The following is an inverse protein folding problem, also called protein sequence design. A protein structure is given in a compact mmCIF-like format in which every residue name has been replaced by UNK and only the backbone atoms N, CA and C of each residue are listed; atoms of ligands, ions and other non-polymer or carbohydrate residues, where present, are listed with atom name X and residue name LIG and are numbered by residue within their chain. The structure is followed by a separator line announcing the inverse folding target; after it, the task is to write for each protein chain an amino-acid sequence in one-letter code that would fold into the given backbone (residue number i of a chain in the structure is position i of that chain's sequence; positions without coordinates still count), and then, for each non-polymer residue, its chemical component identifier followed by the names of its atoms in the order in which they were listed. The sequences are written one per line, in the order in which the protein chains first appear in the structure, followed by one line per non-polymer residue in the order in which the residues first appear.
data_IF_594377555591
#
_entry.id   IF_594377555591
#
_cell.length_a   1.000
_cell.length_b   1.000
_cell.length_c   1.000
_cell.angle_alpha   90.00
_cell.angle_beta   90.00
_cell.angle_gamma   90.00
#
_symmetry.space_group_name_H-M   'P 1'
#
loop_
_entity.id
_entity.type
_entity.pdbx_description
1 polymer ?
#
# COMPACT_ATOMS: atom_id res chain seq x y z
N UNK A 1 -1.52 14.08 4.73
CA UNK A 1 -0.73 13.42 4.44
C UNK A 1 -0.61 11.45 5.58
N UNK A 2 -0.91 10.61 5.27
CA UNK A 2 -2.05 9.52 5.96
C UNK A 2 -0.46 8.75 6.46
N UNK A 3 -0.77 8.13 7.57
CA UNK A 3 0.30 7.10 8.43
C UNK A 3 0.04 5.62 7.48
N UNK A 4 0.98 4.87 7.43
CA UNK A 4 0.50 2.97 7.14
C UNK A 4 -0.41 2.74 7.57
N UNK A 5 -1.26 2.88 8.87
CA UNK A 5 -1.95 2.13 9.95
C UNK A 5 -3.21 2.87 8.31
N UNK A 6 -3.42 4.21 8.70
CA UNK A 6 -4.92 4.68 7.60
C UNK A 6 -4.66 3.64 6.21
N UNK A 7 -4.03 4.21 5.75
CA UNK A 7 -2.96 3.59 4.14
C UNK A 7 -3.62 2.48 3.98
N UNK A 8 -3.64 1.35 5.27
CA UNK A 8 -4.07 0.11 5.42
C UNK A 8 -5.22 -0.08 5.74
N UNK A 9 -6.27 0.57 6.48
CA UNK A 9 -7.54 0.96 6.41
C UNK A 9 -8.21 1.55 5.25
N UNK A 10 -7.64 2.08 4.44
CA UNK A 10 -8.23 2.61 3.21
C UNK A 10 -8.21 1.81 1.97
N UNK A 11 -6.85 1.10 1.89
CA UNK A 11 -6.54 -0.07 0.65
C UNK A 11 -7.09 -1.36 1.42
N UNK A 12 -7.88 -1.51 2.59
CA UNK A 12 -8.52 -2.86 3.18
C UNK A 12 -7.43 -3.59 3.60
N UNK A 13 -6.63 -3.87 3.22
CA UNK A 13 -4.85 -4.96 3.44
C UNK A 13 -4.50 -4.63 5.05
N UNK A 14 -3.88 -5.59 5.36
CA UNK A 14 -2.58 -5.38 6.80
C UNK A 14 -1.47 -4.59 5.85
N UNK A 15 -1.53 -4.25 7.61
CA UNK A 15 -0.17 -3.03 7.84
C UNK A 15 1.07 -3.48 6.69
N UNK A 16 1.49 -5.08 7.10
CA UNK A 16 2.47 -5.69 6.34
C UNK A 16 2.42 -5.51 5.09
N UNK A 17 1.22 -6.03 4.47
CA UNK A 17 1.23 -5.65 3.23
C UNK A 17 1.47 -4.18 2.39
N UNK A 18 1.16 -3.33 3.53
CA UNK A 18 1.36 -1.42 3.06
C UNK A 18 2.89 -1.70 2.49
N UNK A 19 3.14 -2.25 4.01
CA UNK A 19 4.91 -2.00 4.01
C UNK A 19 5.67 -2.84 2.53
N UNK A 20 4.95 -3.95 2.61
CA UNK A 20 5.55 -4.69 1.38
C UNK A 20 5.40 -4.06 -0.45
N UNK A 21 4.08 -3.37 -0.39
CA UNK A 21 4.04 -2.26 -1.51
C UNK A 21 4.70 -0.72 -1.50
N UNK A 22 5.32 -0.41 -0.14
CA UNK A 22 6.29 0.76 -0.40
C UNK A 22 7.63 -0.14 -0.40
N UNK A 23 7.75 -1.04 -0.11
CA UNK A 23 9.44 -1.93 -0.46
C UNK A 23 9.45 -2.47 -1.91
N UNK A 24 8.04 -2.73 -2.48
CA UNK A 24 8.36 -2.92 -3.64
C UNK A 24 8.40 -1.86 -4.99
N UNK A 25 8.22 -0.63 -4.26
CA UNK A 25 7.94 0.84 -4.89
C UNK A 25 6.76 0.79 -6.02
N UNK A 26 6.01 -0.18 -5.39
CA UNK A 26 4.08 0.49 -6.14
C UNK A 26 3.57 1.31 -5.48
N UNK A 27 3.60 1.86 -4.06
CA UNK A 27 3.20 2.67 -3.04
C UNK A 27 4.15 3.68 -2.91
N UNK A 28 4.19 5.16 -3.44
CA UNK A 28 5.25 6.24 -2.87
C UNK A 28 4.87 6.50 -1.51
N UNK A 29 6.25 6.59 -0.61
CA UNK A 29 6.03 7.00 0.56
C UNK A 29 7.13 7.86 0.90
N UNK A 30 6.75 9.02 1.69
CA UNK A 30 7.36 9.79 2.23
C UNK A 30 8.18 9.80 3.46
N UNK A 31 9.56 9.43 3.90
CA UNK A 31 10.05 8.86 5.08
C UNK A 31 10.46 10.17 5.67
N UNK A 32 10.06 10.34 6.88
CA UNK A 32 10.15 11.88 7.70
C UNK A 32 11.33 11.03 9.10
N UNK A 33 11.97 10.92 9.43
CA UNK A 33 12.80 10.60 10.54
C UNK A 33 13.16 9.40 10.61
N UNK A 34 11.90 8.55 10.93
CA UNK A 34 11.80 7.42 11.09
C UNK A 34 10.09 7.03 10.85
N UNK A 35 8.90 7.84 10.64
CA UNK A 35 8.15 7.37 10.26
C UNK A 35 7.57 7.61 8.45
N UNK A 36 7.31 6.31 8.16
CA UNK A 36 6.65 6.43 6.43
C UNK A 36 5.53 6.86 6.58
N UNK A 37 5.24 8.39 5.80
CA UNK A 37 3.80 8.98 5.52
C UNK A 37 3.48 8.48 3.85
N UNK A 38 2.00 8.37 3.09
CA UNK A 38 2.15 8.43 2.42
C UNK A 38 0.87 9.37 2.10
N UNK A 39 0.70 10.31 1.26
CA UNK A 39 0.28 11.66 0.27
C UNK A 39 -1.16 10.73 0.11
N UNK A 40 -2.37 11.49 0.32
CA UNK A 40 -3.81 10.88 -0.22
C UNK A 40 -3.32 11.09 -1.94
N UNK A 41 -2.68 12.30 -2.37
CA UNK A 41 -3.40 12.22 -3.72
C UNK A 41 -2.52 10.61 -4.73
N UNK A 42 -1.09 10.15 -3.74
CA UNK A 42 -0.20 9.26 -4.27
C UNK A 42 -1.38 8.03 -4.15
N UNK A 43 -2.06 8.04 -2.56
CA UNK A 43 -2.50 7.16 -2.87
C UNK A 43 -3.73 6.68 -3.86
N UNK A 44 -4.67 8.05 -3.72
CA UNK A 44 -6.05 7.53 -5.13
C UNK A 44 -5.35 7.21 -6.40
N UNK A 45 -3.99 8.03 -6.65
CA UNK A 45 -3.24 7.26 -8.01
C UNK A 45 -3.08 6.34 -7.94
N UNK A 46 -2.48 5.35 -6.89
CA UNK A 46 -2.78 3.70 -7.18
C UNK A 46 -3.84 3.30 -6.80
N UNK A 47 -5.05 3.65 -6.38
CA UNK A 47 -5.93 2.93 -6.36
C UNK A 47 -6.68 2.73 -7.61
N UNK A 48 -6.48 4.29 -8.44
CA UNK A 48 -6.81 4.55 -9.79
C UNK A 48 -6.64 3.72 -10.91
N UNK A 49 -4.61 3.04 -10.50
CA UNK A 49 -4.11 2.18 -11.34
C UNK A 49 -4.13 0.73 -11.11
N UNK A 50 -4.27 0.38 -9.89
CA UNK A 50 -5.11 -0.79 -9.57
C UNK A 50 -6.74 -0.91 -9.90
N UNK A 51 -7.32 0.01 -10.43
CA UNK A 51 -8.98 0.11 -10.81
C UNK A 51 -8.72 -0.42 -12.21
N UNK A 52 -7.69 0.23 -13.08
CA UNK A 52 -7.62 0.31 -14.45
C UNK A 52 -6.79 -0.82 -15.07
N UNK A 53 -5.49 -1.26 -14.33
CA UNK A 53 -4.81 -2.75 -14.78
C UNK A 53 -5.72 -3.82 -14.32
N UNK A 54 -6.87 -3.66 -13.67
CA UNK A 54 -7.78 -4.70 -13.77
C UNK A 54 -7.16 -6.24 -12.99
N UNK A 55 -5.74 -6.57 -12.57
CA UNK A 55 -5.36 -7.43 -12.52
C UNK A 55 -5.37 -7.43 -10.62
N UNK A 56 -5.54 -8.43 -10.56
CA UNK A 56 -5.04 -9.84 -9.34
C UNK A 56 -4.30 -9.06 -8.05
N UNK A 57 -5.12 -9.04 -7.05
CA UNK A 57 -4.98 -9.14 -5.74
C UNK A 57 -4.01 -10.86 -5.46
N UNK A 58 -2.84 -11.03 -6.25
CA UNK A 58 -2.11 -12.22 -5.88
C UNK A 58 -3.04 -13.17 -4.38
N UNK A 59 -4.10 -13.30 -4.30
CA UNK A 59 -4.40 -14.34 -3.36
C UNK A 59 -3.58 -14.71 -2.56
N UNK A 60 -3.27 -14.06 -1.12
CA UNK A 60 -2.26 -14.61 -0.18
C UNK A 60 -1.82 -15.80 -0.15
N UNK A 61 -0.52 -16.29 -0.85
CA UNK A 61 -0.39 -17.44 -1.12
C UNK A 61 0.09 -18.20 0.62
N UNK A 62 -1.07 -18.84 1.12
CA UNK A 62 -0.88 -19.62 2.22
C UNK A 62 0.45 -19.74 2.13
N UNK A 63 1.77 -19.72 3.36
CA UNK A 63 2.56 -20.25 3.65
C UNK A 63 2.73 -20.67 4.84
N UNK A 64 2.05 -21.77 4.82
CA UNK A 64 2.08 -23.39 5.32
C UNK A 64 3.55 -23.56 5.36
N UNK A 65 3.95 -23.24 7.29
CA UNK A 65 5.29 -24.04 8.21
C UNK A 65 5.74 -23.22 9.21
#
# INVERSE_FOLDING_TARGET
MLTVKEVASELRVCIGTVYKLIATGELPCYEFVSCKRVSEKDLRAYMELQRKEGVRIPRATKRHF
#
